data_IF_602691973606
#
_entry.id   IF_602691973606
#
_cell.length_a   1.000
_cell.length_b   1.000
_cell.length_c   1.000
_cell.angle_alpha   90.00
_cell.angle_beta   90.00
_cell.angle_gamma   90.00
#
_symmetry.space_group_name_H-M   'P 1'
#
loop_
_entity.id
_entity.type
_entity.pdbx_description
1 polymer ?
#
# COMPACT_ATOMS: atom_id res chain seq x y z
N UNK A 1 21.19 -20.99 -23.52
CA UNK A 1 19.97 -19.59 -24.65
C UNK A 1 18.97 -21.01 -25.28
N UNK A 2 18.01 -20.23 -24.18
CA UNK A 2 16.64 -21.30 -24.40
C UNK A 2 15.32 -20.34 -24.38
N UNK A 3 15.43 -19.23 -25.45
CA UNK A 3 14.24 -18.65 -25.36
C UNK A 3 12.75 -19.55 -25.26
N UNK A 4 11.95 -19.09 -24.21
CA UNK A 4 10.64 -19.36 -23.34
C UNK A 4 9.75 -18.21 -24.44
N UNK A 5 8.95 -18.90 -25.01
CA UNK A 5 7.73 -17.70 -26.12
C UNK A 5 6.62 -18.05 -25.20
N UNK A 6 6.23 -16.71 -24.85
CA UNK A 6 5.23 -16.48 -24.28
C UNK A 6 3.82 -16.49 -25.54
N UNK A 7 3.33 -16.97 -24.63
CA UNK A 7 1.96 -17.27 -25.96
C UNK A 7 1.06 -16.20 -25.38
N UNK A 8 0.58 -15.34 -25.90
CA UNK A 8 -0.70 -13.94 -25.29
C UNK A 8 -2.00 -15.01 -26.03
N UNK A 9 -2.54 -15.33 -24.69
CA UNK A 9 -4.08 -15.80 -24.66
C UNK A 9 -4.89 -13.96 -24.95
N UNK A 10 -5.38 -13.69 -25.87
CA UNK A 10 -6.28 -13.11 -26.21
C UNK A 10 -7.66 -12.94 -25.32
N UNK A 11 -8.04 -12.36 -24.07
CA UNK A 11 -9.52 -12.64 -23.43
C UNK A 11 -10.03 -11.52 -24.24
N UNK A 12 -11.35 -11.90 -24.94
CA UNK A 12 -12.75 -11.32 -26.00
C UNK A 12 -12.98 -10.34 -24.34
N UNK A 13 -13.16 -9.53 -23.76
CA UNK A 13 -14.00 -8.81 -23.27
C UNK A 13 -15.21 -8.66 -23.95
N UNK A 14 -16.38 -8.56 -23.57
CA UNK A 14 -17.82 -7.94 -24.18
C UNK A 14 -17.86 -7.06 -23.23
N UNK A 15 -17.38 -5.39 -23.35
CA UNK A 15 -17.50 -4.54 -22.58
C UNK A 15 -18.74 -3.94 -22.90
N UNK A 16 -19.48 -3.79 -21.87
CA UNK A 16 -20.66 -2.79 -22.03
C UNK A 16 -19.75 -1.57 -21.92
N UNK A 17 -19.77 -0.81 -23.06
CA UNK A 17 -19.36 0.51 -22.56
C UNK A 17 -20.22 1.86 -22.15
N UNK A 18 -19.88 1.62 -20.70
CA UNK A 18 -20.33 2.98 -20.28
C UNK A 18 -19.24 4.46 -21.04
N UNK A 19 -20.11 4.67 -21.73
CA UNK A 19 -19.49 6.32 -22.30
C UNK A 19 -18.90 7.17 -20.96
N UNK A 20 -17.64 7.09 -20.28
CA UNK A 20 -16.91 7.79 -19.73
C UNK A 20 -16.94 9.12 -20.78
N UNK A 21 -17.57 10.43 -20.46
CA UNK A 21 -17.24 11.26 -20.97
C UNK A 21 -15.85 11.49 -21.10
N UNK A 22 -15.62 12.57 -22.28
CA UNK A 22 -13.96 12.23 -22.04
C UNK A 22 -13.74 13.49 -20.92
N UNK A 23 -12.83 12.73 -20.47
CA UNK A 23 -12.29 14.42 -19.52
C UNK A 23 -11.57 15.40 -20.31
N UNK A 24 -12.25 16.62 -20.35
CA UNK A 24 -11.84 17.42 -20.89
C UNK A 24 -10.44 18.05 -20.47
N UNK A 25 -9.42 17.43 -21.42
CA UNK A 25 -7.96 18.22 -21.06
C UNK A 25 -7.89 19.57 -20.94
N UNK A 26 -7.98 20.06 -19.81
CA UNK A 26 -7.28 21.02 -18.69
C UNK A 26 -7.59 22.40 -19.52
N UNK A 27 -8.52 22.91 -18.82
CA UNK A 27 -8.06 23.91 -18.55
C UNK A 27 -7.91 24.14 -16.82
N UNK A 28 -6.85 24.77 -16.51
CA UNK A 28 -6.56 24.65 -15.42
C UNK A 28 -7.13 25.65 -14.55
N UNK A 29 -7.38 25.42 -13.02
CA UNK A 29 -8.38 25.80 -12.41
C UNK A 29 -8.07 27.94 -12.59
N UNK A 30 -9.06 28.75 -12.97
CA UNK A 30 -8.78 30.62 -12.93
C UNK A 30 -8.00 30.61 -12.08
N UNK A 31 -7.54 29.77 -10.68
CA UNK A 31 -6.78 30.38 -9.45
C UNK A 31 -5.04 30.08 -9.98
N UNK A 32 -5.08 29.46 -10.76
CA UNK A 32 -4.05 28.63 -10.96
C UNK A 32 -2.68 29.52 -11.56
N UNK A 33 -3.71 30.76 -12.03
CA UNK A 33 -2.21 32.19 -12.21
C UNK A 33 -2.69 33.15 -11.42
N UNK A 34 -0.97 33.34 -10.76
CA UNK A 34 -0.42 34.51 -9.67
C UNK A 34 -1.27 35.27 -8.82
N UNK A 35 -2.63 35.07 -8.55
CA UNK A 35 -3.32 35.10 -7.33
C UNK A 35 -3.39 33.61 -6.60
N UNK A 36 -2.23 33.36 -5.70
CA UNK A 36 -2.03 32.46 -4.41
C UNK A 36 -2.53 32.85 -3.16
N UNK A 37 -3.97 32.01 -3.01
CA UNK A 37 -4.13 32.39 -1.96
C UNK A 37 -3.20 31.34 -1.06
N UNK A 38 -2.52 32.52 0.14
CA UNK A 38 -1.87 31.72 1.53
C UNK A 38 -2.27 30.01 1.78
N UNK A 39 -2.20 29.36 1.55
CA UNK A 39 -2.71 28.05 2.67
C UNK A 39 -1.23 27.62 2.41
N UNK A 40 -1.43 26.33 3.42
CA UNK A 40 0.07 25.80 3.55
C UNK A 40 -0.11 25.35 2.35
N UNK A 41 -0.78 24.56 1.67
CA UNK A 41 -1.08 23.60 0.50
C UNK A 41 -0.79 24.10 -0.93
N UNK A 42 -0.58 25.82 -1.09
CA UNK A 42 -1.06 26.03 -2.40
C UNK A 42 -0.49 25.73 -3.39
N UNK A 43 1.14 25.36 -3.23
CA UNK A 43 1.81 24.77 -4.21
C UNK A 43 1.25 23.52 -4.98
N UNK A 44 0.24 22.98 -4.06
CA UNK A 44 -0.56 21.39 -4.76
C UNK A 44 -1.60 22.05 -5.36
N UNK A 45 -2.33 23.05 -5.53
CA UNK A 45 -3.35 23.50 -5.73
C UNK A 45 -3.77 23.59 -7.54
N UNK A 46 -2.62 23.63 -7.88
CA UNK A 46 -2.96 23.44 -9.69
C UNK A 46 -1.93 22.01 -10.34
N UNK A 47 -1.75 21.17 -9.59
CA UNK A 47 -0.91 19.96 -9.64
C UNK A 47 -2.17 18.71 -10.50
N UNK A 48 -1.23 18.42 -11.95
CA UNK A 48 -2.21 17.70 -12.84
C UNK A 48 -2.34 16.63 -12.60
N UNK A 49 -3.05 15.58 -12.89
CA UNK A 49 -3.52 14.26 -13.16
C UNK A 49 -2.20 13.14 -13.83
N UNK A 50 -1.64 12.58 -13.03
CA UNK A 50 -0.23 11.95 -13.61
C UNK A 50 1.08 12.86 -13.35
N UNK A 51 0.96 13.92 -12.35
CA UNK A 51 2.18 14.71 -11.84
C UNK A 51 2.64 13.99 -10.81
N UNK A 52 4.16 13.95 -11.22
CA UNK A 52 4.43 13.06 -9.79
C UNK A 52 5.54 14.58 -8.71
N UNK A 53 4.62 14.94 -7.62
CA UNK A 53 4.83 15.92 -7.09
C UNK A 53 5.87 15.26 -6.06
N UNK A 54 6.79 16.38 -5.39
CA UNK A 54 7.50 16.41 -3.96
C UNK A 54 6.66 16.76 -3.10
N UNK A 55 6.23 15.57 -2.41
CA UNK A 55 5.21 15.92 -1.10
C UNK A 55 6.21 15.85 0.59
N UNK A 56 6.18 16.38 1.25
CA UNK A 56 6.68 16.30 2.40
C UNK A 56 5.65 15.03 3.68
N UNK A 57 6.02 14.32 3.91
CA UNK A 57 5.10 13.18 4.68
C UNK A 57 4.21 13.43 5.66
N UNK A 58 4.72 14.20 6.54
CA UNK A 58 3.63 15.09 7.35
C UNK A 58 2.55 16.18 6.61
N UNK A 59 2.61 16.08 5.47
CA UNK A 59 1.54 17.00 4.63
C UNK A 59 0.33 16.06 4.12
N UNK A 60 0.72 15.03 4.36
CA UNK A 60 -0.25 13.57 3.61
C UNK A 60 -1.42 13.16 4.37
N UNK A 61 -2.76 13.12 3.80
CA UNK A 61 -3.69 13.02 4.98
C UNK A 61 -4.14 11.80 4.16
N UNK A 62 -4.63 10.67 5.47
CA UNK A 62 -4.80 9.12 5.12
C UNK A 62 -6.57 9.23 4.98
N UNK A 63 -6.64 8.63 3.81
CA UNK A 63 -7.92 7.89 3.48
C UNK A 63 -8.57 6.55 4.21
N UNK A 64 -8.11 6.41 5.49
CA UNK A 64 -8.34 5.00 6.34
C UNK A 64 -8.16 5.50 7.18
N UNK A 65 -9.07 4.73 8.07
CA UNK A 65 -8.57 4.88 9.74
C UNK A 65 -7.96 3.76 10.49
N UNK A 66 -7.50 2.97 9.57
CA UNK A 66 -6.50 1.59 10.43
C UNK A 66 -5.49 1.49 9.44
N UNK A 67 -4.51 0.67 10.18
CA UNK A 67 -3.21 0.12 9.45
C UNK A 67 -3.12 -1.35 9.65
N UNK A 68 -2.55 -2.10 9.31
CA UNK A 68 -2.24 -3.88 9.69
C UNK A 68 -0.35 -3.09 10.20
N UNK A 69 -0.32 -3.21 11.57
CA UNK A 69 0.82 -2.92 12.21
C UNK A 69 1.97 -3.78 11.71
N UNK A 70 1.15 -5.33 11.71
CA UNK A 70 2.55 -5.93 11.78
C UNK A 70 3.08 -5.89 9.99
N UNK A 71 2.29 -5.33 9.38
CA UNK A 71 3.56 -5.17 8.43
C UNK A 71 4.15 -3.74 8.09
N UNK A 72 3.70 -3.17 8.73
CA UNK A 72 4.14 -1.95 9.08
C UNK A 72 6.10 -2.06 9.87
N UNK A 73 5.95 -3.23 10.79
CA UNK A 73 6.74 -3.82 11.54
C UNK A 73 7.37 -4.51 10.88
N UNK A 74 7.48 -5.18 10.27
CA UNK A 74 7.80 -5.88 9.19
C UNK A 74 8.81 -4.84 8.25
N UNK A 75 8.08 -3.99 8.02
CA UNK A 75 8.95 -2.63 7.03
C UNK A 75 10.25 -2.39 8.00
N UNK A 76 10.38 -1.67 8.66
CA UNK A 76 10.88 -1.64 10.02
C UNK A 76 11.63 -2.06 10.94
N UNK A 77 11.39 -3.65 10.55
CA UNK A 77 12.34 -4.83 10.62
C UNK A 77 13.45 -4.86 9.81
N UNK A 78 12.78 -4.97 8.82
CA UNK A 78 14.26 -4.52 7.79
C UNK A 78 14.31 -3.54 7.50
N UNK A 79 14.48 -2.19 7.92
CA UNK A 79 14.89 -1.25 7.82
C UNK A 79 16.22 -1.24 9.59
N UNK A 80 15.62 -1.17 9.47
CA UNK A 80 16.43 -1.39 11.29
C UNK A 80 16.93 -2.51 11.93
N UNK A 81 16.89 -3.90 11.26
CA UNK A 81 17.44 -4.91 11.79
C UNK A 81 17.58 -6.14 10.58
N UNK A 82 17.93 -4.95 9.16
CA UNK A 82 18.15 -5.73 7.77
C UNK A 82 19.53 -6.87 7.83
N UNK A 83 18.91 -7.62 6.86
CA UNK A 83 20.35 -8.53 6.75
C UNK A 83 20.91 -8.22 5.57
N UNK A 84 20.43 -7.56 4.45
CA UNK A 84 20.33 -7.05 3.27
C UNK A 84 21.77 -6.41 3.19
N UNK A 85 22.56 -6.76 1.83
CA UNK A 85 23.67 -6.04 1.29
C UNK A 85 23.43 -4.47 1.18
N UNK A 86 22.28 -3.83 0.83
CA UNK A 86 21.46 -2.45 0.89
C UNK A 86 20.68 -2.62 2.04
N UNK A 87 20.55 -1.86 2.49
CA UNK A 87 19.44 -1.83 4.07
C UNK A 87 17.97 -1.43 3.26
N UNK A 88 17.31 -1.71 3.17
CA UNK A 88 15.41 -2.23 2.50
C UNK A 88 15.27 -0.95 2.18
N UNK A 89 15.65 0.02 3.42
CA UNK A 89 14.20 1.15 3.24
C UNK A 89 15.07 2.34 2.00
N UNK A 90 16.31 2.28 1.34
CA UNK A 90 16.64 2.68 0.48
C UNK A 90 16.07 2.29 -0.64
N UNK A 91 16.12 1.32 -0.79
CA UNK A 91 15.66 0.58 -1.91
C UNK A 91 13.74 1.13 -2.02
N UNK A 92 12.92 0.40 -0.94
CA UNK A 92 11.66 1.36 -0.69
C UNK A 92 11.13 2.70 -0.98
N UNK A 93 12.34 3.24 -0.26
CA UNK A 93 12.16 4.85 -0.89
C UNK A 93 12.56 4.70 -2.22
N UNK A 94 13.37 4.64 -2.94
CA UNK A 94 13.66 4.97 -4.34
C UNK A 94 12.50 4.31 -5.05
N UNK A 95 12.01 2.94 -4.57
CA UNK A 95 10.92 2.60 -5.17
C UNK A 95 9.30 3.68 -4.93
N UNK A 96 9.36 4.38 -4.02
CA UNK A 96 7.99 4.84 -3.87
C UNK A 96 8.33 6.22 -4.56
N UNK A 97 9.11 6.86 -4.70
CA UNK A 97 10.34 7.87 -5.46
C UNK A 97 9.80 7.74 -7.28
N UNK A 98 9.68 6.75 -7.62
CA UNK A 98 9.22 6.35 -9.11
C UNK A 98 10.58 5.93 -9.36
N UNK A 99 11.70 5.84 -8.68
CA UNK A 99 13.20 5.16 -9.10
C UNK A 99 13.67 3.86 -9.07
N UNK A 100 13.12 3.18 -9.06
CA UNK A 100 13.00 1.67 -8.72
C UNK A 100 14.07 1.10 -7.58
N UNK A 101 15.10 0.63 -7.37
CA UNK A 101 16.03 0.52 -6.09
C UNK A 101 17.08 1.10 -5.91
N UNK A 102 17.63 1.45 -4.62
CA UNK A 102 18.88 1.90 -4.59
C UNK A 102 20.32 1.71 -5.40
N UNK A 103 21.14 2.29 -6.01
CA UNK A 103 21.87 2.06 -6.80
C UNK A 103 23.01 1.54 -6.42
N UNK A 104 23.34 2.91 -5.27
CA UNK A 104 24.75 3.21 -4.36
C UNK A 104 24.10 3.36 -2.94
N UNK A 105 24.94 3.22 -2.26
CA UNK A 105 24.22 3.75 -0.70
C UNK A 105 25.92 3.92 0.18
N UNK A 106 26.31 4.99 0.70
CA UNK A 106 27.33 5.23 0.81
C UNK A 106 27.38 5.04 2.82
N UNK A 107 28.72 4.55 3.18
CA UNK A 107 28.60 4.32 4.68
C UNK A 107 27.94 4.71 5.55
N UNK A 108 27.32 4.68 6.36
CA UNK A 108 26.59 5.95 7.10
C UNK A 108 25.07 6.85 6.38
N UNK A 109 24.84 6.41 5.47
CA UNK A 109 23.69 6.87 4.52
C UNK A 109 22.56 6.69 5.49
N UNK A 110 21.46 8.17 5.42
CA UNK A 110 20.44 8.33 5.87
C UNK A 110 19.38 8.86 4.91
N UNK A 111 17.91 8.38 5.35
CA UNK A 111 16.71 8.75 4.19
C UNK A 111 16.44 10.16 4.29
N UNK A 112 16.69 10.75 5.29
CA UNK A 112 16.57 12.52 5.79
C UNK A 112 17.68 13.47 4.47
N UNK A 113 19.16 12.67 4.33
CA UNK A 113 20.42 13.02 3.37
C UNK A 113 20.32 12.67 1.89
N UNK A 114 19.66 13.18 1.15
CA UNK A 114 19.02 12.44 -0.06
C UNK A 114 20.91 12.31 -0.81
N UNK A 115 21.98 13.44 -0.89
CA UNK A 115 23.29 13.14 -1.00
C UNK A 115 23.87 11.57 -0.63
N UNK A 116 23.32 10.86 0.17
CA UNK A 116 23.79 10.33 0.61
C UNK A 116 23.49 8.83 0.13
N UNK A 117 22.52 8.66 -0.71
CA UNK A 117 22.34 7.55 -1.56
C UNK A 117 22.33 7.73 -3.08
N UNK A 118 22.24 6.54 -4.32
CA UNK A 118 21.33 7.11 -4.96
C UNK A 118 20.33 5.83 -5.56
N UNK A 119 19.01 6.62 -6.05
CA UNK A 119 18.62 5.57 -7.18
C UNK A 119 18.90 5.01 -8.46
N UNK A 120 18.69 3.77 -8.77
CA UNK A 120 18.88 3.40 -10.21
C UNK A 120 18.46 4.25 -11.59
N UNK A 121 17.44 4.93 -11.01
CA UNK A 121 16.27 5.77 -12.33
C UNK A 121 17.39 7.46 -11.60
N UNK A 122 18.00 7.97 -11.90
CA UNK A 122 17.91 9.81 -11.82
C UNK A 122 16.45 10.84 -12.11
N UNK A 123 16.15 11.43 -11.29
CA UNK A 123 15.01 12.33 -11.67
C UNK A 123 14.86 12.88 -12.87
N UNK A 124 13.04 12.67 -13.71
CA UNK A 124 13.33 12.65 -14.64
C UNK A 124 13.46 11.84 -15.84
N UNK A 125 13.53 10.69 -15.42
CA UNK A 125 13.99 9.44 -16.05
C UNK A 125 13.16 8.29 -15.67
N UNK A 126 11.89 8.68 -14.81
CA UNK A 126 10.94 7.43 -15.18
C UNK A 126 10.16 6.89 -15.71
N UNK A 127 10.28 5.70 -15.52
CA UNK A 127 9.64 4.68 -16.76
C UNK A 127 8.26 4.82 -16.38
N UNK A 128 7.35 3.60 -17.40
CA UNK A 128 6.12 3.31 -16.92
C UNK A 128 5.79 2.79 -16.08
N UNK A 129 6.61 1.53 -16.14
CA UNK A 129 6.80 0.61 -14.71
C UNK A 129 6.39 1.67 -13.37
N UNK A 130 8.14 2.14 -13.48
CA UNK A 130 8.14 2.58 -11.89
C UNK A 130 7.36 3.99 -11.80
N UNK A 131 6.83 4.51 -12.32
CA UNK A 131 5.31 5.47 -12.01
C UNK A 131 4.29 4.56 -11.90
N UNK A 132 3.61 3.59 -11.99
CA UNK A 132 2.67 2.60 -11.81
C UNK A 132 3.12 1.82 -10.54
N UNK A 133 4.71 1.85 -9.78
CA UNK A 133 4.57 1.36 -8.95
C UNK A 133 4.77 2.95 -7.49
N UNK A 134 4.54 3.82 -7.86
CA UNK A 134 4.75 5.14 -7.01
C UNK A 134 3.39 4.88 -6.31
N UNK A 135 3.33 5.38 -5.06
CA UNK A 135 2.41 5.99 -3.79
C UNK A 135 1.18 6.91 -4.56
N UNK A 136 0.13 6.76 -4.30
CA UNK A 136 -0.73 7.78 -5.12
C UNK A 136 -1.57 8.68 -4.12
N UNK A 137 -1.70 10.09 -4.68
CA UNK A 137 -2.53 10.78 -4.18
C UNK A 137 -3.75 11.57 -5.10
N UNK A 138 -5.11 12.35 -4.51
CA UNK A 138 -6.21 13.11 -5.06
C UNK A 138 -5.64 14.56 -4.09
N UNK A 139 -5.71 15.44 -4.68
CA UNK A 139 -5.30 16.81 -4.12
C UNK A 139 -7.35 17.01 -4.34
N UNK A 140 -7.07 17.37 -2.88
CA UNK A 140 -8.33 17.79 -2.42
C UNK A 140 -8.42 19.51 -2.18
N UNK A 141 -9.71 19.58 -1.31
CA UNK A 141 -9.98 21.63 -0.82
C UNK A 141 -9.00 21.92 -0.29
N UNK A 142 -8.71 23.38 -0.57
CA UNK A 142 -7.41 23.50 -0.24
C UNK A 142 -6.00 23.30 -0.64
N UNK A 143 -5.72 22.62 -1.23
CA UNK A 143 -4.46 21.98 -2.03
C UNK A 143 -3.89 20.47 -1.20
N UNK A 144 -4.62 19.98 -0.06
CA UNK A 144 -4.30 19.06 0.70
C UNK A 144 -4.47 18.09 -0.13
N UNK A 145 -3.25 16.98 0.21
CA UNK A 145 -2.69 15.77 -0.92
C UNK A 145 -3.29 14.47 -0.01
N UNK A 146 -4.34 14.26 -0.15
CA UNK A 146 -4.87 13.03 0.26
C UNK A 146 -4.49 11.51 -0.19
N UNK A 147 -4.04 10.66 0.99
CA UNK A 147 -3.18 9.16 0.00
C UNK A 147 -4.41 8.52 -0.35
N UNK A 148 -4.38 8.24 -1.59
CA UNK A 148 -4.90 6.69 -1.89
C UNK A 148 -4.53 5.20 -2.16
N UNK A 149 -3.24 5.50 -2.01
CA UNK A 149 -2.53 4.28 -1.93
C UNK A 149 -0.56 5.11 -1.28
N UNK A 150 0.06 3.65 -0.17
CA UNK A 150 1.01 3.60 0.29
C UNK A 150 0.84 3.99 1.66
N UNK A 151 -0.20 4.34 2.68
CA UNK A 151 0.03 4.24 3.58
C UNK A 151 0.91 3.77 4.87
N UNK A 152 0.82 2.01 4.50
CA UNK A 152 1.69 1.44 5.27
C UNK A 152 3.34 2.21 5.14
N UNK A 153 4.08 2.26 3.89
CA UNK A 153 5.05 2.81 3.47
C UNK A 153 5.29 3.89 4.31
N UNK A 154 4.30 5.07 3.71
CA UNK A 154 4.76 6.28 4.60
C UNK A 154 4.49 6.64 5.84
N UNK A 155 3.81 5.50 6.48
CA UNK A 155 4.02 4.98 8.25
C UNK A 155 5.58 4.86 8.26
N UNK A 156 5.67 3.68 7.63
CA UNK A 156 7.41 2.96 8.00
C UNK A 156 8.20 3.87 7.99
N UNK A 157 8.22 4.74 7.29
CA UNK A 157 9.29 5.87 6.64
C UNK A 157 9.70 7.40 8.10
N UNK A 158 7.74 7.38 8.02
CA UNK A 158 7.74 8.39 9.66
C UNK A 158 8.61 8.31 10.60
N UNK A 159 8.38 6.84 10.48
CA UNK A 159 8.36 5.50 12.29
C UNK A 159 9.96 5.41 11.89
N UNK A 160 10.50 5.54 10.94
CA UNK A 160 12.00 5.12 10.73
C UNK A 160 12.45 6.45 11.49
N UNK A 161 14.06 5.92 12.23
CA UNK A 161 14.89 7.18 12.99
C UNK A 161 15.07 8.04 12.54
N UNK A 162 15.87 7.74 11.29
CA UNK A 162 16.20 8.74 9.58
C UNK A 162 15.09 9.28 9.08
N UNK A 163 13.74 9.14 9.36
CA UNK A 163 13.30 9.53 8.63
C UNK A 163 12.21 10.23 9.12
N UNK A 164 10.86 10.27 9.67
CA UNK A 164 9.62 11.25 9.96
C UNK A 164 8.80 11.98 9.47
N UNK A 165 8.09 13.09 9.61
CA UNK A 165 6.77 13.77 8.93
C UNK A 165 7.46 15.00 7.89
N UNK A 166 9.17 14.85 8.40
CA UNK A 166 9.91 16.37 7.33
C UNK A 166 10.36 15.52 6.00
N UNK A 167 10.16 14.15 6.12
CA UNK A 167 10.94 13.15 5.27
C UNK A 167 10.43 13.61 3.62
N UNK A 168 10.69 13.81 2.77
CA UNK A 168 10.28 13.92 0.94
C UNK A 168 10.12 12.41 0.76
N UNK A 169 8.91 12.76 -0.55
CA UNK A 169 8.80 11.34 -1.06
C UNK A 169 7.87 12.34 -2.60
N UNK A 170 8.20 11.82 -3.71
CA UNK A 170 7.46 12.06 -4.72
C UNK A 170 6.11 10.99 -4.72
N UNK A 171 5.01 12.01 -4.80
CA UNK A 171 3.86 11.16 -5.00
C UNK A 171 3.22 11.25 -6.37
N UNK A 172 2.09 10.09 -7.14
CA UNK A 172 2.18 10.47 -8.11
C UNK A 172 0.10 11.26 -8.01
N UNK A 173 -0.53 12.03 -8.58
CA UNK A 173 -1.21 12.51 -8.22
C UNK A 173 -2.66 12.02 -9.50
N UNK A 174 -3.65 11.34 -8.76
CA UNK A 174 -5.04 10.71 -9.22
C UNK A 174 -5.63 11.15 -10.11
N UNK A 175 -6.25 12.32 -9.01
CA UNK A 175 -6.63 13.32 -9.76
C UNK A 175 -6.63 14.34 -8.80
N UNK A 176 -7.04 15.54 -9.53
CA UNK A 176 -6.99 17.18 -8.78
C UNK A 176 -8.85 17.87 -8.57
N UNK A 177 -9.22 17.42 -7.16
CA UNK A 177 -10.27 17.65 -6.35
C UNK A 177 -10.39 19.20 -6.11
N UNK A 178 -9.30 20.04 -6.04
CA UNK A 178 -9.25 21.36 -5.25
C UNK A 178 -10.48 22.22 -5.06
N UNK A 179 -11.18 22.14 -6.24
CA UNK A 179 -12.17 22.92 -6.48
C UNK A 179 -13.52 22.62 -5.97
N UNK A 180 -13.80 21.48 -5.83
CA UNK A 180 -15.07 20.90 -5.16
C UNK A 180 -15.27 21.61 -3.74
N UNK A 181 -16.41 20.97 -3.69
CA UNK A 181 -17.01 21.59 -2.21
C UNK A 181 -16.37 20.19 -0.84
N UNK A 182 -16.11 20.19 0.14
CA UNK A 182 -16.08 19.00 1.26
C UNK A 182 -17.17 18.36 1.02
N UNK A 183 -18.34 18.55 0.85
CA UNK A 183 -19.13 17.43 0.87
C UNK A 183 -19.11 16.43 -1.12
N UNK A 184 -19.15 17.17 -1.71
CA UNK A 184 -18.70 17.12 -3.07
C UNK A 184 -17.20 15.39 -3.06
N UNK A 185 -16.07 16.71 -2.33
CA UNK A 185 -14.88 15.99 -2.60
C UNK A 185 -14.89 14.52 -2.32
N UNK A 186 -15.98 14.21 -0.69
CA UNK A 186 -15.87 13.06 0.12
C UNK A 186 -16.83 12.05 -0.56
N UNK A 187 -17.82 12.69 -1.83
CA UNK A 187 -18.62 11.54 -2.60
C UNK A 187 -17.77 11.23 -3.79
N UNK A 188 -17.01 11.83 -4.42
CA UNK A 188 -16.09 11.62 -5.23
C UNK A 188 -15.27 10.63 -4.68
N UNK A 189 -14.18 10.85 -3.61
CA UNK A 189 -13.41 9.78 -3.24
C UNK A 189 -14.30 8.54 -2.70
N UNK A 190 -15.24 8.42 -2.44
CA UNK A 190 -15.98 7.00 -2.35
C UNK A 190 -16.44 6.31 -3.43
N UNK A 191 -16.96 7.44 -4.12
CA UNK A 191 -17.43 7.02 -5.36
C UNK A 191 -16.23 6.17 -6.01
N UNK A 192 -15.06 6.82 -6.13
CA UNK A 192 -13.85 5.71 -6.99
C UNK A 192 -13.11 5.14 -5.76
N UNK A 193 -13.86 4.88 -4.76
CA UNK A 193 -12.93 3.86 -3.94
C UNK A 193 -11.41 4.35 -3.95
N UNK A 194 -10.98 5.79 -3.46
CA UNK A 194 -10.17 5.83 -3.21
C UNK A 194 -10.11 6.18 -1.89
N UNK A 195 -11.01 6.05 -0.57
CA UNK A 195 -11.17 5.70 0.40
C UNK A 195 -11.63 4.74 1.03
N UNK A 196 -11.18 3.96 2.45
CA UNK A 196 -11.68 3.01 2.97
C UNK A 196 -12.43 3.64 4.34
N UNK A 197 -13.84 3.16 4.60
CA UNK A 197 -14.19 3.95 5.59
C UNK A 197 -14.71 3.27 6.29
N UNK A 198 -14.06 2.18 7.36
CA UNK A 198 -14.45 1.19 8.37
C UNK A 198 -13.54 1.04 9.31
N UNK A 199 -13.58 0.91 10.46
CA UNK A 199 -12.33 0.28 11.71
C UNK A 199 -12.32 -0.60 11.69
N UNK A 200 -11.60 -1.21 12.60
CA UNK A 200 -10.60 -2.72 12.69
C UNK A 200 -12.32 -3.59 13.23
N UNK A 201 -12.89 -3.43 13.67
CA UNK A 201 -14.51 -4.41 13.79
C UNK A 201 -15.07 -4.34 12.85
N UNK A 202 -14.96 -3.52 11.28
CA UNK A 202 -15.89 -3.70 10.34
C UNK A 202 -17.16 -2.41 10.58
N UNK A 203 -17.17 -1.46 11.42
CA UNK A 203 -17.79 -0.40 11.80
C UNK A 203 -17.62 1.01 10.67
N UNK A 204 -18.25 1.30 10.09
CA UNK A 204 -18.37 2.46 9.53
C UNK A 204 -17.52 3.70 10.17
N UNK A 205 -17.09 4.25 9.59
CA UNK A 205 -16.27 5.79 10.35
C UNK A 205 -16.76 6.74 9.04
N UNK A 206 -16.86 7.72 10.22
CA UNK A 206 -16.85 8.98 9.29
C UNK A 206 -16.05 9.87 8.86
N UNK A 207 -15.82 10.20 7.92
CA UNK A 207 -14.56 11.28 7.09
C UNK A 207 -13.98 12.00 8.37
N UNK A 208 -14.63 12.68 8.89
CA UNK A 208 -13.99 13.69 10.39
C UNK A 208 -13.30 12.60 11.02
N UNK A 209 -13.48 11.52 11.41
CA UNK A 209 -12.67 11.05 12.28
C UNK A 209 -11.23 9.72 11.44
N UNK A 210 -10.93 10.16 10.19
CA UNK A 210 -9.61 10.38 9.55
C UNK A 210 -8.64 10.49 10.46
N UNK A 211 -7.12 9.95 10.27
CA UNK A 211 -6.50 10.71 10.59
C UNK A 211 -5.85 11.84 10.03
N UNK A 212 -5.39 12.66 10.82
CA UNK A 212 -4.86 13.99 9.83
C UNK A 212 -3.40 13.51 9.41
N UNK A 213 -2.70 13.12 9.82
CA UNK A 213 -1.75 12.59 9.28
C UNK A 213 -0.98 10.92 9.39
N UNK A 214 0.01 10.51 8.38
CA UNK A 214 0.31 9.37 8.83
C UNK A 214 1.28 9.21 10.20
N UNK A 215 2.10 8.09 10.48
CA UNK A 215 2.22 7.24 11.45
C UNK A 215 1.52 6.49 12.37
N UNK A 216 2.01 5.50 13.33
CA UNK A 216 1.42 4.66 13.85
C UNK A 216 0.53 5.04 15.03
N UNK A 217 0.55 6.00 15.67
CA UNK A 217 0.16 6.72 16.91
C UNK A 217 -1.24 7.31 16.06
N UNK A 218 -1.18 7.28 14.97
CA UNK A 218 -2.38 7.97 14.34
C UNK A 218 -3.40 7.16 13.79
N UNK A 219 -3.25 5.96 13.44
CA UNK A 219 -3.90 4.88 13.08
C UNK A 219 -4.63 3.47 14.05
N UNK A 220 -5.42 3.42 13.64
CA UNK A 220 -5.95 1.89 14.76
C UNK A 220 -5.40 -0.02 14.00
N UNK A 221 -5.03 -0.30 14.90
CA UNK A 221 -4.58 -1.97 14.37
C UNK A 221 -5.45 -2.41 13.86
N UNK A 222 -5.23 -2.66 12.62
CA UNK A 222 -6.01 -3.83 11.73
C UNK A 222 -5.17 -5.14 12.34
N UNK A 223 -5.79 -6.04 12.64
CA UNK A 223 -5.17 -7.47 12.67
C UNK A 223 -5.48 -8.24 11.50
N UNK A 224 -6.31 -8.24 10.93
CA UNK A 224 -6.82 -8.40 10.02
C UNK A 224 -6.29 -8.05 8.18
N UNK A 225 -6.08 -6.77 8.69
CA UNK A 225 -4.89 -6.19 7.18
C UNK A 225 -3.54 -6.51 7.35
N UNK A 226 -2.93 -6.84 8.91
CA UNK A 226 -1.59 -7.79 9.11
C UNK A 226 -1.92 -8.72 8.46
N UNK A 227 -2.82 -9.82 8.57
CA UNK A 227 -2.46 -11.08 8.50
C UNK A 227 -3.14 -11.35 6.60
N UNK A 228 -3.41 -10.50 6.00
CA UNK A 228 -3.63 -10.48 4.74
C UNK A 228 -2.47 -10.10 4.17
N UNK A 229 -1.81 -9.11 4.64
CA UNK A 229 -0.21 -8.66 3.97
C UNK A 229 0.53 -10.17 3.52
N UNK A 230 0.77 -11.30 4.76
CA UNK A 230 1.59 -11.91 4.79
C UNK A 230 0.66 -13.61 3.87
N UNK A 231 -0.26 -13.04 3.01
CA UNK A 231 -1.25 -14.08 2.58
C UNK A 231 -1.06 -13.93 0.91
N UNK A 232 -0.52 -12.68 0.49
CA UNK A 232 -0.14 -12.21 -0.60
C UNK A 232 0.62 -12.92 -1.37
N UNK A 233 0.85 -13.46 -2.47
CA UNK A 233 0.70 -14.88 -3.66
C UNK A 233 0.87 -15.79 -3.26
N UNK A 234 0.08 -15.91 -1.96
CA UNK A 234 -0.37 -17.55 -1.32
C UNK A 234 -2.22 -17.94 -1.55
N UNK A 235 -2.85 -16.84 -1.19
CA UNK A 235 -4.00 -17.16 -1.98
C UNK A 235 -4.38 -16.27 -3.07
N UNK A 236 -4.07 -14.72 -3.09
CA UNK A 236 -4.43 -13.95 -3.74
C UNK A 236 -2.92 -13.07 -4.66
N UNK A 237 -3.33 -12.36 -5.40
CA UNK A 237 -2.09 -11.36 -5.95
C UNK A 237 -2.67 -9.90 -5.95
N UNK A 238 -1.67 -9.19 -5.64
CA UNK A 238 -2.26 -7.97 -6.11
C UNK A 238 -2.54 -7.28 -7.53
N UNK A 239 -3.66 -6.67 -7.77
CA UNK A 239 -4.24 -6.17 -9.06
C UNK A 239 -4.24 -4.73 -9.10
N UNK A 240 -3.61 -3.55 -8.15
CA UNK A 240 -4.01 -2.45 -8.15
C UNK A 240 -5.02 -1.70 -8.02
N UNK A 241 -5.93 -2.85 -7.05
CA UNK A 241 -7.15 -2.31 -6.61
C UNK A 241 -7.07 -1.47 -5.46
N UNK A 242 -6.93 -0.45 -5.22
CA UNK A 242 -7.44 0.24 -4.26
C UNK A 242 -7.93 -0.35 -2.75
N UNK A 243 -7.52 -0.63 -1.90
CA UNK A 243 -7.90 -1.12 -0.43
C UNK A 243 -8.28 -2.75 -0.36
N UNK A 244 -7.90 -3.42 -1.63
CA UNK A 244 -7.90 -4.96 -1.91
C UNK A 244 -8.12 -5.26 -0.41
N UNK A 245 -6.72 -5.42 0.46
CA UNK A 245 -6.76 -6.08 1.46
C UNK A 245 -8.15 -6.25 2.41
N UNK A 246 -8.37 -4.99 2.47
CA UNK A 246 -9.75 -4.15 3.17
C UNK A 246 -10.73 -5.54 3.21
N UNK A 247 -11.10 -4.87 1.32
CA UNK A 247 -12.09 -5.97 1.26
C UNK A 247 -12.41 -7.36 1.76
N UNK A 248 -10.95 -7.84 1.72
CA UNK A 248 -10.95 -9.76 2.07
C UNK A 248 -10.67 -9.85 3.44
N UNK A 249 -10.52 -8.47 4.11
CA UNK A 249 -10.41 -8.39 5.63
C UNK A 249 -11.95 -8.35 6.40
N UNK A 250 -12.72 -7.40 5.43
CA UNK A 250 -13.73 -7.60 5.51
C UNK A 250 -14.86 -9.13 5.73
N UNK A 251 -14.38 -9.75 4.50
CA UNK A 251 -14.82 -11.43 4.37
C UNK A 251 -14.28 -12.15 5.50
N UNK A 252 -12.75 -12.16 5.91
CA UNK A 252 -12.92 -13.30 6.91
C UNK A 252 -13.49 -12.96 8.45
N UNK A 253 -13.52 -11.15 8.83
CA UNK A 253 -14.51 -10.95 9.66
C UNK A 253 -15.58 -11.19 9.46
N UNK A 254 -16.34 -11.52 8.87
CA UNK A 254 -17.80 -11.88 8.34
C UNK A 254 -17.89 -13.72 8.17
N UNK A 255 -16.97 -14.58 7.36
CA UNK A 255 -16.90 -15.62 7.20
C UNK A 255 -16.59 -16.43 8.14
N UNK A 256 -15.47 -16.08 8.79
CA UNK A 256 -14.16 -16.88 9.20
C UNK A 256 -13.73 -18.16 9.30
N UNK A 257 -13.09 -18.01 7.81
CA UNK A 257 -12.74 -18.97 6.61
C UNK A 257 -12.30 -19.81 7.83
N UNK A 258 -12.51 -21.29 7.23
CA UNK A 258 -11.80 -22.53 8.22
C UNK A 258 -11.98 -22.51 10.16
N UNK A 259 -13.47 -21.57 10.06
CA UNK A 259 -13.19 -21.77 11.61
C UNK A 259 -12.16 -20.38 12.16
N UNK A 260 -11.40 -19.78 11.62
CA UNK A 260 -10.49 -18.60 11.91
C UNK A 260 -11.09 -17.74 12.56
N UNK A 261 -11.57 -17.50 14.57
CA UNK A 261 -11.73 -16.39 15.09
C UNK A 261 -10.77 -15.18 15.95
N UNK A 262 -9.40 -16.14 15.83
CA UNK A 262 -8.06 -15.69 16.46
C UNK A 262 -7.13 -16.67 15.93
N UNK A 263 -5.84 -15.51 16.25
CA UNK A 263 -4.48 -15.93 16.43
C UNK A 263 -3.78 -15.08 16.85
N UNK A 264 -2.45 -15.78 17.57
CA UNK A 264 -1.67 -15.07 18.29
C UNK A 264 -0.98 -14.61 17.49
N UNK A 265 -0.24 -13.16 17.13
CA UNK A 265 0.42 -12.46 16.46
C UNK A 265 1.53 -12.20 16.71
N UNK A 266 1.62 -12.45 18.18
CA UNK A 266 3.24 -12.60 18.60
C UNK A 266 3.53 -14.09 18.68
N UNK A 267 3.41 -15.32 18.16
CA UNK A 267 3.42 -16.95 18.30
C UNK A 267 3.33 -16.48 15.96
N UNK A 268 4.82 -17.00 15.63
CA UNK A 268 4.60 -17.75 14.76
C UNK A 268 4.14 -18.61 14.09
N UNK A 269 4.31 -19.69 15.14
CA UNK A 269 3.00 -20.93 14.59
C UNK A 269 1.84 -20.95 14.53
N UNK A 270 1.44 -19.97 15.39
CA UNK A 270 0.08 -19.49 15.23
C UNK A 270 -0.39 -18.73 14.33
N UNK A 271 0.56 -18.09 13.81
CA UNK A 271 0.27 -16.83 12.48
C UNK A 271 0.57 -17.36 11.43
N UNK A 272 1.45 -18.26 10.96
CA UNK A 272 1.83 -19.04 10.04
C UNK A 272 0.43 -20.32 9.58
N UNK A 273 0.07 -20.58 11.19
CA UNK A 273 -1.41 -21.39 10.28
C UNK A 273 -2.77 -20.75 9.99
N UNK A 274 -2.31 -19.52 10.93
CA UNK A 274 -3.53 -18.36 10.32
C UNK A 274 -4.15 -17.75 9.19
N UNK A 275 -2.40 -17.52 8.66
CA UNK A 275 -2.05 -17.71 7.12
C UNK A 275 -2.43 -18.58 6.12
N UNK A 276 -2.05 -19.84 6.44
CA UNK A 276 -2.54 -21.11 5.48
C UNK A 276 -4.09 -21.38 5.64
N UNK A 277 -4.55 -21.14 7.05
CA UNK A 277 -6.26 -21.34 7.22
C UNK A 277 -6.85 -20.44 5.99
N UNK A 278 -6.44 -19.04 6.11
CA UNK A 278 -7.73 -17.97 5.30
C UNK A 278 -7.15 -17.99 3.90
N UNK A 279 -5.32 -18.39 3.34
CA UNK A 279 -5.25 -18.48 2.15
C UNK A 279 -6.05 -19.34 1.10
N UNK A 280 -6.08 -20.69 2.30
CA UNK A 280 -6.87 -22.08 1.17
C UNK A 280 -8.30 -21.58 1.15
N UNK A 281 -8.86 -21.47 2.21
CA UNK A 281 -10.20 -20.78 1.72
C UNK A 281 -10.63 -19.61 1.21
N UNK A 282 -9.66 -18.96 0.85
CA UNK A 282 -9.43 -17.60 -0.54
C UNK A 282 -9.80 -18.50 -1.60
N UNK A 283 -8.53 -19.22 -2.07
CA UNK A 283 -8.20 -20.62 -3.63
C UNK A 283 -9.72 -20.92 -3.83
N UNK A 284 -10.30 -21.69 -2.21
CA UNK A 284 -11.34 -22.25 -2.71
C UNK A 284 -13.13 -21.51 -2.88
N UNK A 285 -13.01 -20.14 -2.56
CA UNK A 285 -14.23 -19.33 -3.24
C UNK A 285 -14.28 -19.33 -4.48
N UNK A 286 -15.21 -19.80 -5.02
CA UNK A 286 -15.57 -19.54 -6.77
C UNK A 286 -15.17 -17.89 -7.17
N UNK A 287 -14.90 -17.81 -8.38
CA UNK A 287 -14.05 -16.76 -8.80
C UNK A 287 -15.43 -15.62 -9.01
N UNK A 288 -16.20 -16.02 -9.41
CA UNK A 288 -17.96 -15.35 -9.76
C UNK A 288 -18.53 -14.79 -8.58
N UNK A 289 -18.11 -15.23 -7.22
CA UNK A 289 -19.24 -15.28 -5.85
C UNK A 289 -18.46 -13.74 -5.30
N UNK A 290 -18.96 -13.03 -4.77
CA UNK A 290 -19.08 -11.79 -4.26
C UNK A 290 -18.56 -12.54 -2.52
N UNK A 291 -17.59 -11.41 -2.63
CA UNK A 291 -16.67 -11.76 -1.64
C UNK A 291 -17.04 -10.45 -0.50
N UNK A 292 -17.44 -9.38 -1.00
CA UNK A 292 -17.26 -8.57 0.07
C UNK A 292 -17.55 -7.04 -0.85
N UNK A 293 -17.96 -6.13 -0.40
CA UNK A 293 -18.00 -4.24 -0.58
C UNK A 293 -18.15 -4.44 -2.29
N UNK A 294 -19.04 -5.68 -2.92
CA UNK A 294 -19.39 -5.77 -4.19
C UNK A 294 -18.90 -6.29 -4.68
N UNK A 295 -17.16 -6.72 -4.65
CA UNK A 295 -16.47 -7.12 -5.85
C UNK A 295 -16.50 -8.73 -5.64
N UNK A 296 -16.13 -9.61 -6.64
CA UNK A 296 -15.72 -11.06 -6.54
C UNK A 296 -14.59 -11.07 -6.29
N UNK A 297 -14.31 -12.98 -5.89
CA UNK A 297 -13.03 -13.63 -5.53
C UNK A 297 -11.85 -12.61 -6.70
N UNK A 298 -12.67 -13.52 -7.58
CA UNK A 298 -12.10 -12.97 -8.91
C UNK A 298 -11.57 -11.01 -8.58
N UNK A 299 -11.85 -10.44 -8.79
CA UNK A 299 -11.87 -9.19 -9.03
C UNK A 299 -11.03 -8.42 -7.69
N UNK A 300 -10.85 -9.55 -7.08
CA UNK A 300 -10.13 -9.44 -5.66
C UNK A 300 -8.86 -10.54 -5.72
N UNK A 301 -8.55 -10.46 -6.74
CA UNK A 301 -7.23 -11.17 -7.03
C UNK A 301 -7.10 -12.65 -6.80
N UNK A 302 -8.15 -12.99 -6.19
CA UNK A 302 -8.40 -14.98 -6.04
C UNK A 302 -7.23 -15.83 -6.51
N UNK A 303 -5.98 -16.17 -6.53
CA UNK A 303 -5.41 -17.15 -7.01
C UNK A 303 -6.23 -18.32 -7.37
N UNK A 304 -5.66 -18.88 -8.89
CA UNK A 304 -5.90 -20.51 -8.73
C UNK A 304 -6.09 -21.73 -8.06
N UNK A 305 -4.73 -21.65 -7.84
CA UNK A 305 -4.01 -22.62 -6.60
C UNK A 305 -3.64 -21.92 -5.55
N UNK A 306 -3.79 -22.38 -4.21
CA UNK A 306 -2.79 -22.31 -3.22
C UNK A 306 -1.33 -22.56 -3.50
N UNK A 307 -1.07 -20.94 -2.79
CA UNK A 307 0.51 -20.70 -2.85
C UNK A 307 1.02 -21.12 -4.55
N UNK A 308 0.39 -20.80 -5.66
CA UNK A 308 0.46 -20.72 -6.91
C UNK A 308 0.60 -22.28 -6.81
N UNK A 309 -0.04 -23.15 -6.78
CA UNK A 309 0.18 -24.82 -7.23
C UNK A 309 1.61 -24.75 -6.28
N UNK A 310 2.06 -24.66 -5.71
CA UNK A 310 3.54 -24.70 -5.17
C UNK A 310 3.53 -25.77 -3.82
N UNK A 311 4.01 -26.72 -4.03
CA UNK A 311 3.96 -27.76 -1.89
C UNK A 311 4.33 -26.31 -1.18
N UNK A 312 3.87 -26.98 -0.01
CA UNK A 312 3.91 -25.90 1.30
C UNK A 312 5.90 -25.74 1.34
N UNK A 313 6.34 -26.55 0.96
CA UNK A 313 7.58 -26.15 1.45
C UNK A 313 8.60 -25.45 0.12
N UNK A 314 7.97 -25.03 -0.74
CA UNK A 314 8.55 -23.92 -1.67
C UNK A 314 7.57 -22.20 -1.40
N UNK A 315 8.24 -21.56 -2.98
CA UNK A 315 6.98 -20.43 -2.66
C UNK A 315 6.96 -19.73 -1.83
N UNK A 316 5.98 -19.22 -1.55
CA UNK A 316 6.07 -17.64 -1.06
C UNK A 316 5.54 -18.18 0.45
N UNK A 317 4.67 -18.87 0.42
CA UNK A 317 4.30 -19.64 1.91
C UNK A 317 5.38 -20.33 2.70
N UNK A 318 6.59 -20.80 1.98
CA UNK A 318 7.71 -21.20 2.58
C UNK A 318 8.77 -20.33 2.78
N UNK A 319 8.42 -18.99 2.09
CA UNK A 319 9.06 -18.14 2.51
C UNK A 319 9.16 -17.02 4.31
N UNK A 320 7.70 -17.95 4.22
CA UNK A 320 6.79 -17.09 5.57
C UNK A 320 7.61 -17.58 6.55
N UNK A 321 8.07 -19.16 6.05
CA UNK A 321 8.37 -20.46 7.07
C UNK A 321 10.02 -19.98 7.88
N UNK A 322 10.43 -19.06 6.93
CA UNK A 322 12.34 -19.00 7.39
C UNK A 322 12.15 -17.84 8.79
N UNK A 323 12.91 -18.64 9.49
CA UNK A 323 13.36 -18.08 11.12
C UNK A 323 14.11 -16.89 10.61
N UNK A 324 14.44 -15.98 11.98
CA UNK A 324 14.71 -14.66 11.63
C UNK A 324 16.64 -15.41 11.71
N UNK A 325 16.94 -16.26 12.11
CA UNK A 325 18.50 -16.87 12.01
C UNK A 325 18.48 -17.17 10.34
N UNK A 326 17.81 -17.52 10.15
CA UNK A 326 17.92 -17.45 8.31
C UNK A 326 18.69 -16.52 7.68
N UNK A 327 19.38 -16.46 6.80
CA UNK A 327 20.31 -15.82 6.16
C UNK A 327 19.30 -14.47 5.16
N UNK A 328 18.14 -14.81 4.69
CA UNK A 328 17.02 -14.47 4.53
C UNK A 328 15.51 -14.84 5.05
N UNK A 329 15.36 -13.68 6.29
CA UNK A 329 14.37 -14.10 6.92
C UNK A 329 12.78 -13.88 6.31
N UNK A 330 11.16 -14.96 7.20
CA UNK A 330 10.25 -14.42 6.40
C UNK A 330 10.16 -12.92 7.01
N UNK A 331 8.79 -12.37 6.18
CA UNK A 331 7.84 -11.14 6.51
C UNK A 331 7.66 -11.55 8.02
N UNK A 332 7.18 -12.94 8.67
CA UNK A 332 6.60 -13.13 9.89
C UNK A 332 8.12 -12.56 11.20
N UNK A 333 9.20 -13.74 10.49
CA UNK A 333 10.55 -13.74 11.74
C UNK A 333 10.69 -12.08 11.96
N UNK A 334 10.75 -11.21 10.99
CA UNK A 334 11.16 -10.04 10.80
C UNK A 334 10.05 -9.43 11.67
N UNK A 335 8.73 -8.99 11.77
CA UNK A 335 8.12 -8.66 12.07
C UNK A 335 8.17 -8.91 13.79
N UNK A 336 8.45 -10.37 13.95
CA UNK A 336 8.02 -10.37 15.49
C UNK A 336 9.53 -9.95 16.38
N UNK A 337 10.49 -10.13 15.58
CA UNK A 337 11.70 -9.84 16.15
C UNK A 337 11.90 -8.14 16.03
N UNK A 338 11.13 -7.60 15.17
CA UNK A 338 10.89 -6.05 16.22
C UNK A 338 10.13 -5.81 17.03
N UNK A 339 9.18 -6.14 16.83
CA UNK A 339 8.08 -6.24 18.04
C UNK A 339 8.82 -6.93 19.02
N UNK A 340 9.84 -7.67 19.74
CA UNK A 340 10.65 -8.28 20.84
C UNK A 340 11.46 -7.06 21.09
N UNK A 341 12.86 -6.73 19.81
CA UNK A 341 13.30 -5.35 20.28
C UNK A 341 12.53 -4.53 20.76
N UNK A 342 11.21 -4.28 20.80
CA UNK A 342 11.01 -2.89 20.85
C UNK A 342 9.60 -3.21 22.23
N UNK A 343 9.66 -4.22 22.55
CA UNK A 343 8.89 -4.64 23.54
C UNK A 343 7.35 -4.39 23.64
N UNK A 344 7.03 -4.85 21.93
CA UNK A 344 6.06 -4.65 21.69
C UNK A 344 4.88 -6.33 21.79
N UNK A 345 3.73 -5.77 21.32
CA UNK A 345 2.34 -6.93 21.42
C UNK A 345 1.64 -7.00 20.69
#
# INVERSE_FOLDING_TARGET
MKFKHFAAVAAVLVGTTISAAPANAGTHPSFCGHDQRSTPYSQYLCAAPGELLDVRIGDVHPTQPSLGYDEVYYKLGRYTLGKDAVNKKFDDWCEADGRVEADSVKAGARLDDPSSFSCELPVGSETADSVAAMKTVVIGPGGRPYLTDGHHTLTAFDETPDGGPNLHVRLRVVANLSTLTRQDFWATMQANKWTYLRDPEGNPVSVNKLPNNVGLANFQNDKYRSLLYFGRDIGYAQNGLAFQEFYWGDWIRETHPGGLKSWDNNDSTSYLAAVKTFTKAMVAVPKDQLVGSGFTANQLGALDEWNDGKAETKGEFDKLTKPYTDSKPGKIAYTLEYKKAHGLK
#
